data_IF_057145617063
#
_entry.id   IF_057145617063
#
_cell.length_a   1.000
_cell.length_b   1.000
_cell.length_c   1.000
_cell.angle_alpha   90.00
_cell.angle_beta   90.00
_cell.angle_gamma   90.00
#
_symmetry.space_group_name_H-M   'P 1'
#
loop_
_entity.id
_entity.type
_entity.pdbx_description
1 polymer ?
#
# COMPACT_ATOMS: atom_id res chain seq x y z
N UNK A 1 -9.61 -2.53 9.49
CA UNK A 1 -8.08 -2.92 9.02
C UNK A 1 -7.21 -1.97 9.84
N UNK A 2 -5.81 -2.24 10.27
CA UNK A 2 -4.69 -1.47 11.23
C UNK A 2 -4.51 -0.62 10.03
N UNK A 3 -3.68 0.67 9.81
CA UNK A 3 -3.16 1.66 9.67
C UNK A 3 -2.00 2.02 10.31
N UNK A 4 -0.73 1.21 9.59
CA UNK A 4 0.51 1.10 9.93
C UNK A 4 1.27 1.67 8.66
N UNK A 5 1.93 2.82 8.91
CA UNK A 5 2.81 3.24 8.12
C UNK A 5 4.18 2.21 7.95
N UNK A 6 4.72 2.11 7.04
CA UNK A 6 6.50 1.24 6.63
C UNK A 6 7.40 1.69 7.31
N UNK A 7 8.01 1.17 7.89
CA UNK A 7 9.90 1.72 8.32
C UNK A 7 10.31 0.98 7.45
N UNK A 8 11.47 1.83 6.56
CA UNK A 8 12.01 2.03 5.54
C UNK A 8 13.72 1.82 5.46
N UNK A 9 13.70 0.75 4.99
CA UNK A 9 15.36 0.13 5.23
C UNK A 9 15.98 0.68 3.61
N UNK A 10 16.75 1.73 3.25
CA UNK A 10 17.89 1.23 2.62
C UNK A 10 18.70 0.82 2.04
N UNK A 11 19.10 -0.06 0.96
CA UNK A 11 20.17 -1.06 0.95
C UNK A 11 20.87 -0.23 -0.36
N UNK A 12 21.72 0.39 -0.50
CA UNK A 12 22.53 1.07 -1.45
C UNK A 12 23.36 -0.23 -1.72
N UNK A 13 24.20 -1.10 -0.96
CA UNK A 13 24.95 -1.89 -1.10
C UNK A 13 25.36 -3.04 -0.26
N UNK A 14 26.28 -3.92 -0.10
CA UNK A 14 26.44 -4.92 1.03
C UNK A 14 26.54 -4.59 2.05
N UNK A 15 27.29 -3.55 2.61
CA UNK A 15 27.48 -3.10 3.75
C UNK A 15 26.35 -2.90 4.55
N UNK A 16 25.14 -2.47 4.17
CA UNK A 16 23.55 -2.19 5.03
C UNK A 16 23.23 -3.72 4.85
N UNK A 17 23.21 -4.55 4.32
CA UNK A 17 22.72 -5.86 4.56
C UNK A 17 21.87 -6.68 6.21
N UNK A 18 23.80 -6.17 6.55
CA UNK A 18 23.37 -6.86 8.18
C UNK A 18 22.83 -5.91 9.00
N UNK A 19 22.85 -4.40 8.99
CA UNK A 19 22.34 -3.22 9.70
C UNK A 19 20.50 -3.56 9.47
N UNK A 20 20.28 -3.45 8.09
CA UNK A 20 18.96 -3.75 8.02
C UNK A 20 18.23 -5.00 8.63
N UNK A 21 18.90 -6.31 8.14
CA UNK A 21 18.64 -7.11 8.71
C UNK A 21 18.15 -7.09 10.06
N UNK A 22 19.26 -6.88 10.96
CA UNK A 22 19.09 -6.78 12.16
C UNK A 22 17.89 -5.69 13.13
N UNK A 23 17.49 -5.00 12.68
CA UNK A 23 16.87 -3.63 12.92
C UNK A 23 15.24 -4.32 12.50
N UNK A 24 15.29 -4.57 11.39
CA UNK A 24 14.01 -5.45 10.88
C UNK A 24 13.56 -7.02 11.87
N UNK A 25 14.54 -8.06 12.38
CA UNK A 25 14.49 -8.37 13.90
C UNK A 25 14.19 -7.89 14.91
N UNK A 26 14.48 -6.67 14.84
CA UNK A 26 13.85 -6.19 16.22
C UNK A 26 12.61 -5.68 15.72
N UNK A 27 12.22 -5.31 14.80
CA UNK A 27 10.82 -4.75 14.73
C UNK A 27 9.65 -5.73 14.50
N UNK A 28 10.18 -7.22 13.79
CA UNK A 28 9.49 -8.71 13.85
C UNK A 28 9.30 -8.58 15.30
N UNK A 29 10.33 -8.32 16.30
CA UNK A 29 10.13 -9.02 17.87
C UNK A 29 9.31 -8.02 18.68
N UNK A 30 9.15 -7.06 17.92
CA UNK A 30 8.57 -5.48 18.95
C UNK A 30 6.93 -5.87 18.43
N UNK A 31 6.70 -6.50 17.48
CA UNK A 31 5.23 -6.54 16.65
C UNK A 31 4.87 -8.17 16.94
N UNK A 32 5.78 -8.93 18.59
CA UNK A 32 5.26 -10.05 18.79
C UNK A 32 5.55 -11.52 18.38
N UNK A 33 6.12 -11.44 17.13
CA UNK A 33 6.38 -12.56 16.16
C UNK A 33 6.90 -13.47 17.38
N UNK A 34 6.42 -14.96 17.14
CA UNK A 34 7.47 -15.92 17.65
C UNK A 34 8.68 -16.03 17.18
N UNK A 35 10.16 -16.56 18.17
CA UNK A 35 11.64 -16.64 17.19
C UNK A 35 11.41 -17.63 15.88
N UNK A 36 10.62 -18.50 15.58
CA UNK A 36 10.54 -19.52 14.58
C UNK A 36 9.98 -18.19 13.47
N UNK A 37 9.06 -17.36 13.47
CA UNK A 37 8.69 -16.37 12.71
C UNK A 37 9.89 -15.66 12.05
N UNK A 38 10.37 -14.92 13.40
CA UNK A 38 11.53 -14.00 12.83
C UNK A 38 12.67 -14.75 12.31
N UNK A 39 12.54 -16.36 12.77
CA UNK A 39 13.57 -16.85 11.86
C UNK A 39 13.35 -16.79 10.18
N UNK A 40 12.40 -17.23 10.13
CA UNK A 40 11.62 -16.77 8.42
C UNK A 40 11.93 -15.63 7.98
N UNK A 41 11.62 -15.13 8.74
CA UNK A 41 11.70 -13.48 8.56
C UNK A 41 13.14 -12.87 8.08
N UNK A 42 14.28 -13.74 8.85
CA UNK A 42 15.59 -13.32 8.95
C UNK A 42 16.20 -13.83 7.29
N UNK A 43 15.94 -14.72 6.73
CA UNK A 43 15.76 -15.78 5.68
C UNK A 43 15.50 -14.79 4.70
N UNK A 44 14.04 -14.19 4.95
CA UNK A 44 13.88 -13.40 3.51
C UNK A 44 14.21 -12.40 3.34
N UNK A 45 14.45 -11.71 4.65
CA UNK A 45 15.59 -10.34 4.64
C UNK A 45 16.65 -10.15 4.01
N UNK A 46 17.40 -11.63 4.51
CA UNK A 46 19.03 -12.13 3.73
C UNK A 46 19.22 -12.30 2.67
N UNK A 47 17.94 -12.57 1.68
CA UNK A 47 17.53 -13.14 0.09
C UNK A 47 17.32 -11.76 -0.59
N UNK A 48 16.39 -10.80 0.38
CA UNK A 48 15.99 -9.51 -0.51
C UNK A 48 17.54 -8.76 -0.87
N UNK A 49 17.77 -8.85 0.74
CA UNK A 49 19.04 -7.62 0.40
C UNK A 49 20.16 -7.90 0.00
N UNK A 50 20.44 -9.52 -0.50
CA UNK A 50 21.31 -10.46 -1.44
C UNK A 50 21.07 -9.73 -2.70
N UNK A 51 20.07 -9.87 -3.31
CA UNK A 51 19.31 -9.70 -4.42
C UNK A 51 19.68 -8.40 -5.17
N UNK A 52 19.15 -7.51 -4.07
CA UNK A 52 19.42 -5.78 -3.83
C UNK A 52 21.03 -5.72 -4.33
N UNK A 53 21.77 -6.15 -3.84
CA UNK A 53 23.48 -6.10 -3.67
C UNK A 53 23.87 -6.46 -4.93
N UNK A 54 23.60 -7.31 -5.50
CA UNK A 54 24.08 -7.94 -6.69
C UNK A 54 23.13 -7.87 -7.76
N UNK A 55 22.38 -7.30 -7.53
CA UNK A 55 21.46 -7.00 -9.36
C UNK A 55 20.76 -5.68 -9.51
N UNK A 56 21.50 -5.06 -8.28
CA UNK A 56 20.48 -3.32 -8.50
C UNK A 56 22.17 -2.62 -8.29
N UNK A 57 22.69 -1.90 -9.32
CA UNK A 57 23.42 -1.27 -9.40
C UNK A 57 23.19 0.13 -8.54
N UNK A 58 22.01 0.71 -8.45
CA UNK A 58 21.54 1.72 -8.09
C UNK A 58 21.19 1.27 -6.28
N UNK A 59 21.55 -0.06 -6.11
CA UNK A 59 20.69 -0.42 -4.50
C UNK A 59 18.82 -0.74 -4.78
N UNK A 60 18.59 -0.31 -3.75
CA UNK A 60 16.77 -0.53 -3.82
C UNK A 60 16.59 -0.56 -1.68
N UNK A 61 15.19 -0.34 -1.76
CA UNK A 61 14.84 -0.70 -0.38
C UNK A 61 14.01 -1.60 -0.26
N UNK A 62 13.79 -2.15 0.99
CA UNK A 62 13.04 -3.16 2.33
C UNK A 62 11.96 -2.06 2.55
N UNK A 63 10.76 -2.69 2.28
CA UNK A 63 9.42 -1.59 3.30
C UNK A 63 9.07 -2.74 4.49
N UNK A 64 8.95 -2.44 5.69
CA UNK A 64 8.51 -3.43 6.83
C UNK A 64 7.10 -2.62 7.25
N UNK A 65 6.07 -2.94 7.57
CA UNK A 65 5.25 -2.82 8.71
C UNK A 65 4.23 -3.99 9.31
N UNK A 66 3.57 -4.25 10.30
CA UNK A 66 2.90 -4.70 11.12
C UNK A 66 1.37 -4.86 10.16
N UNK A 67 1.18 -5.98 10.49
CA UNK A 67 -0.48 -6.63 9.63
C UNK A 67 -1.40 -6.44 10.79
N UNK A 68 -2.22 -5.83 10.58
CA UNK A 68 -3.90 -5.41 11.85
C UNK A 68 -3.54 -5.30 12.68
N UNK A 69 -4.84 -5.12 13.47
CA UNK A 69 -4.22 -4.33 14.96
C UNK A 69 -5.90 -5.91 15.98
N UNK A 70 -5.26 -6.23 16.80
CA UNK A 70 -3.99 -6.83 17.51
C UNK A 70 -3.07 -7.07 16.19
N UNK A 71 -1.59 -6.80 16.76
CA UNK A 71 -0.89 -7.21 15.30
C UNK A 71 -0.98 -8.74 15.38
N UNK A 72 -1.31 -9.00 14.09
CA UNK A 72 -1.37 -10.32 13.49
C UNK A 72 -0.22 -11.01 12.06
N UNK A 73 0.24 -10.41 11.81
CA UNK A 73 1.36 -10.47 11.11
C UNK A 73 2.60 -9.19 10.67
N UNK A 74 3.35 -10.12 9.82
CA UNK A 74 4.46 -8.42 9.38
C UNK A 74 4.36 -8.74 7.64
N UNK A 75 4.14 -7.33 6.70
CA UNK A 75 4.35 -7.46 5.79
C UNK A 75 5.89 -6.76 5.46
N UNK A 76 6.67 -7.27 4.18
CA UNK A 76 7.50 -7.06 4.03
C UNK A 76 7.88 -6.44 2.53
N UNK A 77 8.21 -5.66 1.48
CA UNK A 77 7.93 -5.13 0.60
C UNK A 77 9.92 -4.84 -0.12
N UNK A 78 10.23 -5.30 -0.70
CA UNK A 78 11.29 -5.43 -1.22
C UNK A 78 11.29 -4.64 -3.21
N UNK A 79 12.16 -3.54 -3.61
CA UNK A 79 12.09 -3.45 -4.43
C UNK A 79 13.24 -2.63 -5.15
N UNK A 80 13.74 -2.58 -6.55
CA UNK A 80 15.14 -2.54 -6.91
C UNK A 80 14.49 -1.10 -8.45
N UNK A 81 15.08 -0.36 -8.73
CA UNK A 81 15.25 -0.10 -10.24
C UNK A 81 16.90 -0.89 -11.26
N UNK A 82 16.80 -2.04 -10.57
CA UNK A 82 17.32 -3.19 -11.61
C UNK A 82 16.74 -3.58 -13.17
N UNK A 83 17.70 -3.98 -14.04
CA UNK A 83 17.27 -4.42 -15.34
C UNK A 83 16.27 -5.23 -15.45
N UNK A 84 15.55 -6.15 -14.62
CA UNK A 84 14.29 -6.59 -14.22
C UNK A 84 14.60 -8.27 -14.44
N UNK A 85 13.64 -8.86 -14.04
CA UNK A 85 13.61 -10.22 -14.71
C UNK A 85 13.12 -10.86 -16.09
N UNK A 86 13.81 -11.18 -16.61
CA UNK A 86 12.81 -11.78 -18.13
C UNK A 86 12.13 -12.53 -17.87
N UNK A 87 13.15 -14.02 -17.91
CA UNK A 87 11.82 -14.86 -17.41
C UNK A 87 11.34 -15.62 -16.14
N UNK A 88 10.87 -14.91 -15.37
CA UNK A 88 10.40 -14.70 -14.24
C UNK A 88 9.80 -16.53 -13.40
N UNK A 89 8.32 -16.92 -14.89
CA UNK A 89 8.37 -18.13 -14.27
C UNK A 89 9.33 -19.32 -13.96
N UNK A 90 10.66 -19.62 -15.48
CA UNK A 90 11.28 -20.34 -14.93
C UNK A 90 12.57 -20.34 -13.75
N UNK A 91 12.60 -18.83 -13.76
CA UNK A 91 13.66 -18.44 -12.03
C UNK A 91 12.48 -18.96 -10.89
N UNK A 92 11.17 -19.38 -11.11
CA UNK A 92 10.60 -19.85 -9.78
C UNK A 92 10.42 -21.30 -9.87
N UNK A 93 10.76 -22.23 -10.83
CA UNK A 93 10.48 -22.81 -11.15
C UNK A 93 11.41 -24.29 -10.72
N UNK A 94 12.76 -23.23 -11.53
CA UNK A 94 13.70 -23.98 -11.07
C UNK A 94 14.68 -23.66 -9.77
N UNK A 95 14.70 -24.46 -9.20
CA UNK A 95 15.80 -24.45 -8.11
C UNK A 95 17.78 -25.18 -8.88
N UNK A 96 17.61 -25.18 -10.13
CA UNK A 96 18.51 -25.15 -10.79
C UNK A 96 19.69 -24.54 -11.27
N UNK A 97 20.24 -24.90 -10.56
CA UNK A 97 22.05 -24.18 -10.38
C UNK A 97 22.66 -23.93 -11.69
N UNK A 98 22.56 -22.46 -12.39
CA UNK A 98 23.87 -22.61 -12.99
C UNK A 98 24.43 -21.92 -11.89
N UNK A 99 25.94 -21.89 -11.58
CA UNK A 99 27.00 -21.73 -10.76
C UNK A 99 26.54 -20.24 -10.58
N UNK A 100 25.84 -19.70 -9.04
CA UNK A 100 26.06 -18.05 -8.72
C UNK A 100 24.25 -17.60 -8.65
N UNK A 101 24.09 -17.89 -7.91
CA UNK A 101 23.03 -17.40 -7.09
C UNK A 101 21.97 -16.27 -7.66
N UNK A 102 21.05 -16.51 -7.90
CA UNK A 102 19.58 -15.69 -8.13
C UNK A 102 18.42 -16.65 -8.30
N UNK A 103 17.86 -18.05 -8.84
CA UNK A 103 16.67 -18.90 -8.72
C UNK A 103 16.98 -19.25 -6.97
N UNK A 104 17.60 -19.41 -6.01
CA UNK A 104 17.50 -20.13 -4.74
C UNK A 104 16.76 -19.39 -3.78
N UNK A 105 16.91 -18.02 -4.04
CA UNK A 105 16.93 -16.70 -3.08
C UNK A 105 15.34 -16.93 -3.46
N UNK A 106 14.86 -16.40 -4.75
CA UNK A 106 13.78 -16.33 -4.77
C UNK A 106 12.46 -17.75 -4.49
N UNK A 107 12.91 -18.74 -4.15
CA UNK A 107 12.37 -19.79 -4.00
C UNK A 107 11.76 -20.05 -2.53
N UNK A 108 13.47 -19.45 -1.72
CA UNK A 108 13.39 -19.25 -0.08
C UNK A 108 12.85 -18.54 0.19
N UNK A 109 12.33 -16.89 -0.53
CA UNK A 109 11.57 -16.31 -0.24
C UNK A 109 10.25 -16.74 -0.26
N UNK A 110 9.50 -17.05 -1.59
CA UNK A 110 8.66 -17.58 -1.58
C UNK A 110 7.93 -18.72 -0.47
N UNK A 111 9.16 -19.75 -0.49
CA UNK A 111 8.77 -21.01 0.88
C UNK A 111 8.35 -20.17 2.19
N UNK A 112 9.25 -19.35 2.65
CA UNK A 112 9.29 -18.99 3.89
C UNK A 112 8.07 -17.69 4.00
N UNK A 113 7.05 -17.41 2.77
CA UNK A 113 6.10 -16.36 3.02
C UNK A 113 4.79 -17.14 3.18
N UNK A 114 3.39 -16.60 3.74
CA UNK A 114 2.45 -17.30 3.90
C UNK A 114 1.65 -16.68 2.92
N UNK A 115 1.74 -15.19 2.31
CA UNK A 115 1.25 -14.71 1.65
C UNK A 115 2.93 -14.22 0.40
N UNK A 116 3.21 -14.19 -0.68
CA UNK A 116 3.98 -14.39 -1.72
C UNK A 116 2.95 -13.53 -2.84
N UNK A 117 4.05 -12.17 -3.77
CA UNK A 117 3.54 -12.33 -4.79
C UNK A 117 5.05 -11.34 -5.26
N UNK A 118 5.58 -11.08 -6.96
CA UNK A 118 6.65 -10.77 -7.60
C UNK A 118 6.00 -10.26 -8.43
N UNK A 119 6.45 -8.83 -8.67
CA UNK A 119 6.03 -7.74 -10.56
C UNK A 119 7.61 -7.66 -10.77
N UNK A 120 7.87 -8.01 -11.76
CA UNK A 120 9.27 -7.78 -12.55
C UNK A 120 8.80 -7.52 -13.88
N UNK A 121 9.64 -6.30 -14.62
CA UNK A 121 9.80 -6.29 -15.85
C UNK A 121 10.85 -5.68 -16.47
N UNK A 122 11.06 -6.32 -17.83
CA UNK A 122 12.62 -5.82 -18.03
C UNK A 122 12.87 -4.17 -17.96
N UNK A 123 13.90 -3.70 -17.36
CA UNK A 123 13.85 -2.08 -17.69
C UNK A 123 12.80 -1.14 -16.72
N UNK A 124 12.25 -1.98 -15.76
CA UNK A 124 11.16 -1.63 -14.69
C UNK A 124 12.19 -1.48 -13.59
N UNK A 125 12.21 -3.18 -13.07
CA UNK A 125 13.34 -3.55 -12.43
C UNK A 125 12.02 -4.58 -11.51
N UNK A 126 12.40 -4.65 -10.14
CA UNK A 126 11.82 -5.91 -9.30
C UNK A 126 10.71 -5.31 -8.07
N UNK A 127 9.91 -5.92 -8.17
CA UNK A 127 9.19 -5.23 -6.76
C UNK A 127 8.41 -6.65 -6.06
N UNK A 128 8.84 -7.03 -4.65
CA UNK A 128 8.44 -8.46 -4.14
C UNK A 128 7.69 -8.44 -2.79
N UNK A 129 7.00 -8.78 -2.71
CA UNK A 129 6.01 -8.90 -1.49
C UNK A 129 6.14 -10.04 -0.73
N UNK A 130 6.15 -9.90 0.24
CA UNK A 130 5.93 -11.31 1.60
C UNK A 130 5.18 -10.56 3.14
N UNK A 131 3.99 -11.86 2.86
CA UNK A 131 3.65 -11.59 4.48
C UNK A 131 3.66 -12.98 5.02
N UNK A 132 4.04 -12.65 6.45
CA UNK A 132 4.23 -13.47 7.33
C UNK A 132 3.06 -13.44 8.32
N UNK A 133 2.44 -14.42 8.73
CA UNK A 133 1.24 -14.11 9.95
C UNK A 133 1.49 -15.03 11.13
N UNK A 134 1.15 -14.44 12.28
CA UNK A 134 1.62 -15.05 13.73
C UNK A 134 0.35 -16.77 13.86
N UNK A 135 -0.60 -16.25 13.00
CA UNK A 135 -1.50 -17.60 13.24
C UNK A 135 -1.66 -17.77 12.25
N UNK A 136 -1.54 -18.57 10.87
CA UNK A 136 -2.02 -18.73 9.63
C UNK A 136 -3.45 -18.26 9.58
N UNK A 137 -4.09 -17.45 8.52
CA UNK A 137 -5.77 -17.35 8.17
C UNK A 137 -6.27 -18.28 8.20
N UNK A 138 -7.22 -19.06 9.20
CA UNK A 138 -8.25 -20.45 8.84
C UNK A 138 -8.66 -19.99 7.46
N UNK A 139 -8.19 -20.64 6.36
CA UNK A 139 -9.32 -20.78 5.00
C UNK A 139 -10.58 -21.33 5.50
N UNK A 140 -11.79 -20.35 6.03
CA UNK A 140 -12.96 -20.85 6.01
C UNK A 140 -13.57 -20.68 4.92
N UNK A 141 -14.63 -21.57 4.25
CA UNK A 141 -15.04 -21.57 3.40
C UNK A 141 -15.89 -19.67 2.86
N UNK A 142 -16.56 -19.66 4.21
CA UNK A 142 -17.15 -18.29 4.02
C UNK A 142 -16.33 -17.05 3.83
N UNK A 143 -14.96 -17.03 4.14
CA UNK A 143 -13.82 -15.95 3.84
C UNK A 143 -13.45 -16.07 2.17
N UNK A 144 -14.06 -16.96 1.71
CA UNK A 144 -13.49 -16.72 0.26
C UNK A 144 -14.20 -16.06 -0.87
N UNK A 145 -14.93 -15.12 -0.37
CA UNK A 145 -15.64 -14.40 -0.77
C UNK A 145 -15.15 -12.71 -0.58
N UNK A 146 -14.41 -12.72 -0.35
CA UNK A 146 -13.36 -10.91 -0.29
C UNK A 146 -13.97 -10.58 -1.91
N UNK A 147 -14.87 -9.59 -1.44
CA UNK A 147 -15.01 -8.75 -3.15
C UNK A 147 -13.97 -7.46 -3.51
N UNK A 148 -13.19 -7.39 -2.50
CA UNK A 148 -12.65 -6.52 -2.80
C UNK A 148 -11.08 -6.94 -2.30
N UNK A 149 -9.88 -6.66 -2.39
CA UNK A 149 -8.46 -6.98 -2.39
C UNK A 149 -7.89 -5.62 -2.37
N UNK A 150 -7.34 -5.06 -1.05
CA UNK A 150 -6.99 -3.89 -0.82
C UNK A 150 -5.44 -3.59 -0.31
N UNK A 151 -4.72 -3.20 -1.14
CA UNK A 151 -3.17 -2.55 -0.57
C UNK A 151 -2.66 -1.55 -0.52
N UNK A 152 -1.72 -0.81 0.40
CA UNK A 152 -1.03 0.02 0.62
C UNK A 152 0.33 0.23 0.94
N UNK A 153 0.97 1.31 0.33
CA UNK A 153 1.82 1.70 0.75
C UNK A 153 2.09 3.08 1.29
N UNK A 154 2.45 3.28 2.73
CA UNK A 154 2.60 4.27 3.23
C UNK A 154 3.96 4.80 4.06
N UNK A 155 4.46 5.64 4.03
CA UNK A 155 5.84 5.76 4.43
C UNK A 155 5.81 7.06 4.86
N UNK A 156 6.90 7.48 5.97
CA UNK A 156 6.84 8.79 6.90
C UNK A 156 7.92 9.41 5.46
N UNK A 157 8.21 10.75 5.61
CA UNK A 157 9.22 11.52 5.34
C UNK A 157 10.86 11.08 5.84
N UNK A 158 11.26 11.42 4.67
CA UNK A 158 12.58 11.42 5.27
C UNK A 158 12.92 11.81 6.21
N UNK A 159 13.72 11.37 7.76
CA UNK A 159 14.37 11.66 8.93
C UNK A 159 12.87 11.98 10.13
N UNK A 160 11.66 11.71 9.34
CA UNK A 160 10.60 11.74 10.54
C UNK A 160 10.32 9.68 10.88
N UNK A 161 10.09 10.58 12.23
CA UNK A 161 9.28 8.80 12.75
C UNK A 161 8.13 8.75 12.16
N UNK A 162 6.83 9.42 12.65
CA UNK A 162 5.96 9.12 11.97
C UNK A 162 5.38 9.53 11.04
N UNK A 163 3.99 8.99 9.98
CA UNK A 163 4.14 9.60 8.69
C UNK A 163 2.55 10.26 9.23
N UNK A 164 2.52 11.82 8.56
CA UNK A 164 1.45 12.83 8.42
C UNK A 164 0.14 11.98 7.90
N UNK A 165 0.87 11.10 6.77
CA UNK A 165 -0.45 10.59 5.68
C UNK A 165 -1.37 9.64 6.93
N UNK A 166 -2.90 9.45 6.77
CA UNK A 166 -3.34 8.29 7.07
C UNK A 166 -4.82 7.67 6.32
N UNK A 167 -4.43 6.33 6.37
CA UNK A 167 -6.07 6.13 5.77
C UNK A 167 -6.22 4.96 6.60
N UNK A 168 -8.14 4.84 6.39
CA UNK A 168 -8.79 3.91 7.45
C UNK A 168 -9.43 2.76 6.23
N UNK A 169 -9.71 1.32 6.76
CA UNK A 169 -9.96 0.41 5.83
C UNK A 169 -11.27 0.14 6.33
N UNK A 170 -12.73 -0.15 6.44
CA UNK A 170 -13.55 -0.66 7.23
C UNK A 170 -14.76 -1.44 6.73
N UNK A 171 -15.02 -2.84 6.72
CA UNK A 171 -16.10 -3.72 6.55
C UNK A 171 -16.99 -3.72 7.01
N UNK A 172 -18.24 -3.27 6.43
CA UNK A 172 -19.57 -3.87 7.21
C UNK A 172 -20.16 -4.69 6.51
N UNK A 173 -20.49 -5.88 7.10
CA UNK A 173 -21.26 -6.81 5.62
C UNK A 173 -20.50 -6.98 4.61
N UNK A 174 -21.34 -6.71 3.09
CA UNK A 174 -20.66 -6.43 1.82
C UNK A 174 -20.11 -5.35 1.60
N UNK A 175 -20.09 -4.47 2.53
CA UNK A 175 -19.59 -2.98 2.19
C UNK A 175 -18.38 -2.66 2.57
N UNK A 176 -17.55 -1.55 1.73
CA UNK A 176 -16.43 -1.07 1.69
C UNK A 176 -16.60 0.46 1.93
N UNK A 177 -16.09 0.98 3.25
CA UNK A 177 -15.73 2.05 3.28
C UNK A 177 -13.90 2.62 4.03
N UNK A 178 -13.59 3.69 2.83
CA UNK A 178 -12.29 3.87 2.85
C UNK A 178 -11.93 5.21 3.19
N UNK A 179 -10.79 5.57 4.15
CA UNK A 179 -10.66 7.09 4.10
C UNK A 179 -8.62 7.03 3.33
N UNK A 180 -8.73 8.00 3.33
CA UNK A 180 -7.01 8.49 2.58
C UNK A 180 -6.95 10.20 3.32
N UNK A 181 -5.81 10.45 3.69
CA UNK A 181 -5.58 11.36 4.27
C UNK A 181 -4.43 11.79 4.49
N UNK A 182 -3.86 13.00 4.05
CA UNK A 182 -2.36 14.06 4.07
C UNK A 182 -3.03 14.93 5.58
N UNK A 183 -2.14 14.75 6.33
CA UNK A 183 -2.59 15.84 7.62
C UNK A 183 -1.44 17.09 7.41
N UNK A 184 -1.50 18.29 7.76
CA UNK A 184 -1.08 19.53 7.32
C UNK A 184 0.23 19.65 7.96
N UNK A 185 1.62 19.57 6.77
CA UNK A 185 2.61 19.30 7.58
C UNK A 185 3.05 18.17 7.47
N UNK A 186 4.40 17.66 8.64
CA UNK A 186 4.88 16.87 8.24
C UNK A 186 4.98 16.48 10.03
N UNK A 187 5.95 15.06 10.13
CA UNK A 187 5.77 14.46 11.54
C UNK A 187 4.52 14.51 12.78
N UNK A 188 4.76 14.68 13.95
CA UNK A 188 3.84 14.23 15.21
C UNK A 188 2.54 15.05 15.15
N UNK A 189 2.95 16.25 14.71
CA UNK A 189 1.63 16.92 14.54
C UNK A 189 0.71 16.44 13.36
N UNK A 190 1.02 16.46 12.69
CA UNK A 190 0.46 15.95 11.20
C UNK A 190 -0.33 14.88 11.24
N UNK A 191 0.65 13.57 11.66
CA UNK A 191 0.17 12.29 12.53
C UNK A 191 -0.86 12.71 13.02
N UNK A 192 -1.14 13.24 14.16
CA UNK A 192 -2.25 13.27 15.30
C UNK A 192 -3.37 13.43 14.80
N UNK A 193 -3.09 14.67 13.68
CA UNK A 193 -4.45 14.98 13.22
C UNK A 193 -4.98 14.08 12.25
N UNK A 194 -4.49 13.68 11.65
CA UNK A 194 -4.54 12.13 10.49
C UNK A 194 -5.20 10.93 11.71
N UNK A 195 -4.66 10.62 12.67
CA UNK A 195 -4.63 9.48 13.16
C UNK A 195 -6.23 9.73 14.24
N UNK A 196 -6.59 11.11 14.59
CA UNK A 196 -7.75 11.67 15.06
C UNK A 196 -9.10 11.33 13.97
N UNK A 197 -8.25 12.09 12.67
CA UNK A 197 -9.43 11.66 11.82
C UNK A 197 -9.93 10.28 11.34
N UNK A 198 -8.79 9.39 11.40
CA UNK A 198 -9.09 7.72 11.37
C UNK A 198 -9.67 7.28 12.12
N UNK A 199 -9.72 7.75 13.52
CA UNK A 199 -9.96 6.84 14.80
C UNK A 199 -11.66 7.35 14.53
N UNK A 200 -12.00 9.14 14.37
CA UNK A 200 -13.36 9.17 14.09
C UNK A 200 -13.91 8.55 13.12
N UNK A 201 -13.70 8.53 11.95
CA UNK A 201 -13.78 7.75 10.82
C UNK A 201 -14.34 5.96 11.22
N UNK A 202 -12.63 5.90 11.81
CA UNK A 202 -13.67 3.70 12.24
C UNK A 202 -15.16 3.58 13.44
N UNK A 203 -14.76 4.90 14.31
CA UNK A 203 -16.11 4.62 14.99
C UNK A 203 -17.29 4.88 14.42
N UNK A 204 -17.56 5.48 13.30
CA UNK A 204 -19.16 5.67 12.44
C UNK A 204 -18.72 6.03 11.01
N UNK A 205 -18.33 5.10 10.52
CA UNK A 205 -18.33 5.21 8.97
C UNK A 205 -19.76 5.41 8.16
N UNK A 206 -19.58 6.16 7.62
CA UNK A 206 -21.10 6.56 6.98
C UNK A 206 -21.07 6.26 5.50
N UNK A 207 -22.38 5.80 4.55
CA UNK A 207 -22.84 5.47 3.32
C UNK A 207 -22.62 6.78 2.86
N UNK A 208 -22.93 7.90 3.25
CA UNK A 208 -22.55 8.92 2.69
C UNK A 208 -21.33 9.82 3.22
N UNK A 209 -20.44 9.47 1.80
CA UNK A 209 -18.92 10.36 1.73
C UNK A 209 -18.74 11.66 2.73
N UNK A 210 -19.65 12.40 1.98
CA UNK A 210 -19.28 13.63 2.26
C UNK A 210 -19.69 13.82 4.48
N UNK A 211 -20.57 13.38 4.53
CA UNK A 211 -21.21 13.38 6.00
C UNK A 211 -19.74 12.53 6.45
N UNK A 212 -19.51 11.87 6.05
CA UNK A 212 -17.74 11.66 6.87
C UNK A 212 -16.84 12.49 7.08
N UNK A 213 -16.79 13.38 5.92
CA UNK A 213 -16.10 14.51 6.07
C UNK A 213 -16.48 15.54 7.11
N UNK A 214 -17.55 15.63 6.49
CA UNK A 214 -18.03 16.65 7.95
C UNK A 214 -17.93 16.34 9.48
N UNK A 215 -18.16 14.82 9.62
CA UNK A 215 -17.46 14.30 11.45
C UNK A 215 -16.49 14.54 11.20
N UNK A 216 -15.31 14.32 10.52
CA UNK A 216 -13.80 14.35 10.40
C UNK A 216 -13.71 15.49 10.86
N UNK A 217 -14.37 17.10 9.93
CA UNK A 217 -14.00 18.17 9.83
C UNK A 217 -14.01 18.68 11.72
N UNK A 218 -15.25 18.40 12.31
CA UNK A 218 -15.65 18.78 13.78
C UNK A 218 -14.74 18.10 14.77
N UNK A 219 -14.72 16.94 14.12
CA UNK A 219 -13.39 16.33 15.36
C UNK A 219 -11.96 16.59 15.00
N UNK A 220 -11.68 17.32 14.29
CA UNK A 220 -9.92 17.41 14.18
C UNK A 220 -10.10 19.61 14.13
N UNK A 221 -11.29 20.11 14.73
CA UNK A 221 -10.46 21.38 14.51
C UNK A 221 -9.42 21.76 15.36
N UNK A 222 -9.39 21.09 16.35
CA UNK A 222 -7.97 21.36 16.91
C UNK A 222 -6.53 21.12 16.74
N UNK A 223 -6.44 20.68 15.31
CA UNK A 223 -5.37 20.04 14.80
C UNK A 223 -4.61 20.97 13.76
N UNK A 224 -3.59 20.43 13.40
CA UNK A 224 -3.34 20.75 11.99
C UNK A 224 -4.30 20.53 11.15
N UNK A 225 -5.60 20.03 10.81
CA UNK A 225 -6.12 19.46 10.01
C UNK A 225 -5.67 18.62 8.67
N UNK A 226 -5.97 18.70 8.19
CA UNK A 226 -6.03 17.44 6.86
C UNK A 226 -6.28 17.99 5.63
N UNK A 227 -6.40 17.43 4.64
CA UNK A 227 -6.90 17.22 3.28
C UNK A 227 -7.52 15.37 3.45
N UNK A 228 -8.04 15.11 2.53
CA UNK A 228 -8.97 13.62 2.75
C UNK A 228 -9.84 13.54 1.55
N UNK A 229 -9.77 12.14 1.59
CA UNK A 229 -10.78 11.42 0.22
C UNK A 229 -11.23 10.23 1.01
N UNK A 230 -13.00 10.57 0.93
CA UNK A 230 -13.73 9.31 1.97
C UNK A 230 -14.63 8.74 0.72
N UNK A 231 -14.58 7.22 0.68
CA UNK A 231 -15.40 6.43 -0.40
C UNK A 231 -16.36 4.96 0.24
N UNK A 232 -17.41 5.25 0.00
CA UNK A 232 -18.17 3.84 -0.04
C UNK A 232 -18.71 3.03 -1.04
N UNK A 233 -18.65 1.63 -1.06
CA UNK A 233 -18.84 1.01 -1.83
C UNK A 233 -19.46 0.06 -1.57
N UNK A 234 -20.62 -0.37 -2.36
CA UNK A 234 -21.89 -1.02 -1.50
C UNK A 234 -21.49 -2.68 -2.19
N UNK A 235 -21.80 -3.13 -1.27
CA UNK A 235 -21.13 -4.79 -2.27
C UNK A 235 -22.29 -5.35 -2.90
N UNK A 236 -23.39 -4.72 -3.13
CA UNK A 236 -24.46 -5.38 -4.25
C UNK A 236 -24.22 -4.11 -5.51
N UNK A 237 -23.86 -3.18 -5.23
CA UNK A 237 -23.76 -2.15 -5.99
C UNK A 237 -22.64 -2.12 -7.00
N UNK A 238 -22.68 -1.47 -8.53
CA UNK A 238 -22.02 -1.32 -9.60
C UNK A 238 -21.30 0.29 -9.46
N UNK A 239 -21.20 0.67 -8.13
CA UNK A 239 -20.72 1.89 -8.25
C UNK A 239 -19.71 2.38 -7.14
N UNK A 240 -18.74 3.23 -6.64
CA UNK A 240 -18.56 3.93 -5.80
C UNK A 240 -19.01 4.48 -5.77
N UNK A 241 -19.61 5.58 -4.20
CA UNK A 241 -19.62 6.84 -3.84
C UNK A 241 -18.36 7.68 -2.94
N UNK A 242 -18.02 8.48 -3.50
CA UNK A 242 -17.11 9.43 -2.71
C UNK A 242 -17.13 11.17 -2.76
N UNK A 243 -16.41 11.33 -1.75
CA UNK A 243 -16.14 13.03 -1.82
C UNK A 243 -14.66 12.87 -1.12
N UNK A 244 -14.40 14.09 -1.79
CA UNK A 244 -12.51 14.87 -1.43
C UNK A 244 -12.70 15.93 -0.81
N UNK A 245 -11.79 16.05 -0.73
CA UNK A 245 -11.22 17.67 0.02
C UNK A 245 -10.01 18.19 -0.31
N UNK A 246 -9.54 19.03 -0.71
CA UNK A 246 -8.02 19.44 -1.20
C UNK A 246 -7.28 18.56 -1.84
N UNK A 247 -6.17 18.26 -1.88
CA UNK A 247 -5.49 17.87 -2.75
C UNK A 247 -4.81 16.15 -3.15
N UNK A 248 -5.56 15.13 -2.32
CA UNK A 248 -5.89 14.24 -2.38
C UNK A 248 -6.25 13.24 -3.64
N UNK A 249 -5.04 13.05 -4.69
CA UNK A 249 -5.23 12.45 -5.87
C UNK A 249 -5.82 11.04 -5.83
N UNK A 250 -6.77 10.93 -6.81
CA UNK A 250 -6.82 9.94 -7.09
C UNK A 250 -7.16 9.37 -8.87
N UNK A 251 -7.42 7.82 -8.73
CA UNK A 251 -7.71 7.63 -10.38
C UNK A 251 -8.21 6.31 -10.49
N UNK A 252 -9.46 6.40 -11.00
CA UNK A 252 -10.36 4.87 -11.63
C UNK A 252 -9.71 4.32 -12.51
N UNK A 253 -9.14 2.93 -12.54
CA UNK A 253 -8.17 2.51 -13.50
C UNK A 253 -9.62 1.35 -13.88
N UNK A 254 -9.98 1.01 -15.61
CA UNK A 254 -10.80 0.25 -16.05
C UNK A 254 -9.80 -0.63 -16.75
N UNK A 255 -9.54 -1.72 -16.48
CA UNK A 255 -8.76 -3.25 -17.64
C UNK A 255 -9.75 -3.58 -18.93
N UNK A 256 -10.20 -2.75 -19.73
CA UNK A 256 -11.04 -3.18 -20.68
C UNK A 256 -10.31 -4.07 -21.96
N UNK A 257 -10.37 -5.28 -21.92
CA UNK A 257 -9.98 -6.56 -22.26
C UNK A 257 -9.89 -6.30 -23.81
N UNK A 258 -9.68 -5.59 -24.60
CA UNK A 258 -9.59 -5.26 -26.20
C UNK A 258 -8.59 -4.30 -26.48
N UNK A 259 -8.38 -3.29 -26.04
CA UNK A 259 -7.74 -1.94 -26.41
C UNK A 259 -5.94 -1.72 -25.75
N UNK A 260 -5.07 -1.62 -26.08
CA UNK A 260 -3.63 -1.44 -25.91
C UNK A 260 -3.96 -0.01 -25.01
N UNK A 261 -4.81 -0.43 -23.91
CA UNK A 261 -4.54 0.88 -23.14
C UNK A 261 -6.09 0.92 -21.95
N UNK A 262 -6.02 0.69 -20.88
CA UNK A 262 -6.66 0.62 -19.91
C UNK A 262 -7.65 2.42 -19.79
N UNK A 263 -8.88 2.30 -19.66
CA UNK A 263 -9.17 4.00 -19.55
C UNK A 263 -9.10 4.30 -17.75
N UNK A 264 -8.89 5.88 -17.95
CA UNK A 264 -8.97 6.22 -16.62
C UNK A 264 -10.14 7.15 -16.05
N UNK A 265 -10.72 7.39 -15.10
CA UNK A 265 -11.26 8.51 -14.74
C UNK A 265 -10.94 9.28 -13.46
N UNK A 266 -10.37 10.23 -13.09
CA UNK A 266 -9.79 11.24 -12.10
C UNK A 266 -10.92 11.43 -11.00
N UNK A 267 -10.13 11.30 -9.75
CA UNK A 267 -11.39 11.43 -8.32
C UNK A 267 -11.15 13.13 -8.75
N UNK A 268 -12.19 13.71 -8.20
CA UNK A 268 -12.18 15.31 -7.96
C UNK A 268 -12.65 15.51 -6.89
N UNK A 269 -12.38 16.42 -6.43
CA UNK A 269 -12.01 16.72 -4.91
C UNK A 269 -12.03 18.47 -4.45
N UNK A 270 -12.98 18.82 -3.82
CA UNK A 270 -13.58 20.35 -3.65
C UNK A 270 -12.15 20.87 -2.91
N UNK A 271 -11.65 22.47 -2.92
CA UNK A 271 -10.89 22.73 -2.36
C UNK A 271 -11.35 23.16 -1.05
N UNK A 272 -10.07 23.38 -0.01
CA UNK A 272 -10.36 23.26 1.27
C UNK A 272 -9.56 22.40 2.01
N UNK A 273 -9.27 22.69 3.20
CA UNK A 273 -8.66 21.96 4.70
C UNK A 273 -9.82 21.09 5.73
N UNK A 274 -9.95 20.05 5.90
CA UNK A 274 -10.73 19.36 6.82
C UNK A 274 -10.08 19.58 8.48
N UNK A 275 -11.06 20.01 9.04
CA UNK A 275 -10.47 20.72 10.91
C UNK A 275 -10.36 22.35 10.45
N UNK A 276 -10.36 22.83 8.82
CA UNK A 276 -10.26 24.61 9.23
C UNK A 276 -11.27 25.18 8.43
N UNK A 277 -11.30 25.10 6.92
CA UNK A 277 -12.29 25.55 5.56
C UNK A 277 -12.91 24.49 5.07
N UNK A 278 -13.93 24.14 4.94
CA UNK A 278 -14.53 22.94 3.93
C UNK A 278 -15.60 24.11 3.39
N UNK A 279 -16.14 23.93 2.26
CA UNK A 279 -17.16 24.61 1.50
C UNK A 279 -18.40 23.95 2.15
N UNK A 280 -19.47 24.82 2.16
CA UNK A 280 -20.65 24.60 2.52
C UNK A 280 -21.28 23.59 2.19
N UNK A 281 -21.20 23.54 1.04
CA UNK A 281 -22.21 22.64 0.11
C UNK A 281 -20.98 21.43 0.20
N UNK A 282 -20.63 19.99 0.40
CA UNK A 282 -20.25 18.79 0.25
C UNK A 282 -21.28 18.15 -0.37
N UNK A 283 -21.31 17.28 -1.59
CA UNK A 283 -21.92 16.31 -2.55
C UNK A 283 -21.19 15.12 -2.51
N UNK A 284 -21.41 13.98 -2.85
CA UNK A 284 -21.30 12.66 -3.43
C UNK A 284 -21.11 12.82 -4.91
N UNK A 285 -19.62 12.66 -5.18
CA UNK A 285 -19.67 12.06 -6.47
C UNK A 285 -19.80 10.53 -6.54
N UNK A 286 -19.87 9.99 -8.18
CA UNK A 286 -20.25 8.39 -7.90
C UNK A 286 -19.40 8.32 -9.46
N UNK A 287 -19.28 6.94 -9.02
CA UNK A 287 -18.37 6.41 -10.50
C UNK A 287 -18.19 4.61 -10.70
N UNK A 288 -18.66 4.24 -11.78
CA UNK A 288 -18.99 2.77 -12.12
C UNK A 288 -18.10 2.26 -11.54
N UNK A 289 -18.31 1.15 -10.93
CA UNK A 289 -17.35 -0.22 -10.26
C UNK A 289 -18.04 -1.38 -10.56
N UNK A 290 -17.01 -2.70 -10.37
CA UNK A 290 -17.24 -3.83 -11.22
C UNK A 290 -16.03 -4.52 -11.20
N UNK A 291 -16.11 -5.61 -11.76
CA UNK A 291 -14.90 -6.66 -11.69
C UNK A 291 -14.01 -6.00 -13.31
N UNK A 292 -12.27 -6.11 -13.01
CA UNK A 292 -11.29 -5.63 -14.16
C UNK A 292 -11.19 -3.87 -13.28
N UNK A 293 -11.92 -3.44 -12.64
CA UNK A 293 -11.82 -2.14 -11.90
C UNK A 293 -10.53 -1.85 -10.46
N UNK A 294 -9.58 -0.89 -10.57
CA UNK A 294 -8.85 -0.47 -10.10
C UNK A 294 -9.42 1.26 -9.04
N UNK A 295 -9.60 1.38 -8.16
CA UNK A 295 -9.28 2.28 -7.11
C UNK A 295 -7.92 2.57 -7.06
N UNK A 296 -6.98 3.62 -7.44
CA UNK A 296 -5.92 3.98 -6.44
C UNK A 296 -6.02 5.71 -6.18
N UNK A 297 -5.70 5.53 -4.71
CA UNK A 297 -5.91 7.13 -4.18
C UNK A 297 -4.58 7.28 -3.01
N UNK A 298 -3.83 8.78 -3.33
CA UNK A 298 -2.53 8.86 -2.88
C UNK A 298 -2.51 10.07 -2.09
N UNK A 299 -1.46 10.27 -1.58
CA UNK A 299 -1.39 11.74 -0.68
C UNK A 299 -0.38 12.58 -1.85
N UNK A 300 -0.10 13.69 -1.81
CA UNK A 300 0.81 14.84 -2.67
C UNK A 300 2.35 14.10 -3.10
N UNK A 301 2.59 13.44 -1.85
CA UNK A 301 4.01 13.04 -1.86
C UNK A 301 4.44 12.10 -3.02
N UNK A 302 3.49 11.30 -3.43
CA UNK A 302 3.02 10.95 -5.08
C UNK A 302 2.72 11.82 -6.23
N UNK A 303 4.06 11.39 -7.20
CA UNK A 303 3.45 12.59 -8.53
C UNK A 303 2.53 11.68 -9.21
N UNK A 304 1.59 13.27 -9.39
CA UNK A 304 -0.19 12.80 -9.77
C UNK A 304 -0.27 12.22 -11.03
N UNK A 305 0.86 12.76 -12.19
CA UNK A 305 1.15 12.28 -13.72
C UNK A 305 1.82 10.82 -13.94
N UNK A 306 1.76 9.84 -13.04
CA UNK A 306 1.81 8.33 -12.98
C UNK A 306 0.76 7.49 -14.12
N UNK A 307 1.10 6.51 -15.10
CA UNK A 307 0.33 5.92 -15.65
C UNK A 307 0.32 3.90 -15.55
N UNK A 308 -0.16 3.50 -15.50
CA UNK A 308 -0.25 2.06 -15.46
C UNK A 308 -0.01 1.28 -16.61
N UNK A 309 -0.24 2.06 -17.82
CA UNK A 309 0.09 1.98 -19.01
C UNK A 309 1.62 1.47 -19.16
N UNK A 310 2.41 1.88 -18.32
CA UNK A 310 3.62 1.86 -18.14
C UNK A 310 4.13 0.53 -17.79
N UNK A 311 3.10 -0.20 -16.90
CA UNK A 311 3.70 -1.52 -16.13
C UNK A 311 2.95 -2.82 -16.95
N UNK A 312 3.35 -3.46 -17.49
CA UNK A 312 2.66 -4.27 -18.28
C UNK A 312 2.05 -5.64 -17.43
N UNK A 313 0.71 -5.30 -17.34
CA UNK A 313 0.24 -6.87 -16.47
C UNK A 313 -0.18 -6.37 -14.91
N UNK A 314 0.48 -5.37 -14.32
CA UNK A 314 0.46 -4.63 -13.03
C UNK A 314 -0.80 -4.85 -12.71
N UNK A 315 -1.73 -4.60 -13.23
CA UNK A 315 -2.91 -4.69 -12.73
C UNK A 315 -3.72 -5.86 -11.97
N UNK A 316 -2.80 -7.12 -12.74
CA UNK A 316 -3.02 -8.69 -12.11
C UNK A 316 -2.93 -9.02 -10.57
N UNK A 317 -1.67 -7.94 -10.62
CA UNK A 317 -0.68 -8.35 -9.02
C UNK A 317 -1.77 -7.97 -8.18
N UNK A 318 -1.45 -8.58 -6.41
CA UNK A 318 -1.63 -8.08 -5.83
C UNK A 318 -1.58 -6.50 -5.10
N UNK A 319 -3.00 -5.51 -4.83
CA UNK A 319 -2.83 -4.19 -4.55
C UNK A 319 -1.92 -3.48 -4.09
N UNK A 320 -1.07 -4.57 -2.94
CA UNK A 320 0.37 -3.85 -2.41
C UNK A 320 1.23 -3.57 -3.40
N UNK A 321 1.57 -5.16 -4.35
CA UNK A 321 2.49 -4.74 -5.30
C UNK A 321 2.40 -3.09 -6.29
N UNK A 322 0.78 -2.80 -6.32
CA UNK A 322 0.76 -2.10 -7.60
C UNK A 322 1.11 -0.58 -6.70
N UNK A 323 0.60 -0.55 -5.48
CA UNK A 323 0.75 0.74 -4.44
C UNK A 323 2.29 0.75 -4.58
N UNK A 324 3.36 -0.29 -4.26
CA UNK A 324 4.48 -0.19 -4.03
C UNK A 324 5.19 -0.21 -5.38
N UNK A 325 5.41 -0.57 -6.71
CA UNK A 325 5.68 0.19 -7.77
C UNK A 325 5.42 1.28 -8.01
N UNK A 326 4.22 1.84 -7.71
CA UNK A 326 3.50 3.41 -7.92
C UNK A 326 4.64 4.08 -7.28
N UNK A 327 4.69 3.91 -5.85
CA UNK A 327 5.88 4.51 -4.59
C UNK A 327 6.84 4.43 -5.61
N UNK A 328 7.30 3.76 -5.57
CA UNK A 328 8.89 2.93 -6.07
C UNK A 328 9.51 4.15 -7.16
N UNK A 329 8.45 4.20 -8.31
CA UNK A 329 8.80 5.13 -9.72
C UNK A 329 8.17 6.17 -9.41
N UNK A 330 7.61 6.79 -8.63
CA UNK A 330 6.70 8.36 -8.67
C UNK A 330 6.67 8.71 -7.11
N UNK A 331 7.31 8.22 -6.06
CA UNK A 331 7.32 9.18 -5.11
C UNK A 331 8.38 10.42 -5.07
N UNK A 332 7.97 11.65 -4.71
CA UNK A 332 8.98 12.40 -4.24
C UNK A 332 10.04 12.81 -3.52
N UNK A 333 9.82 11.70 -2.14
CA UNK A 333 10.93 11.62 -1.27
C UNK A 333 11.20 12.74 -0.64
N UNK A 334 10.13 14.00 -0.43
CA UNK A 334 10.41 15.34 0.06
C UNK A 334 9.14 15.20 0.69
N UNK A 335 8.22 14.56 0.66
CA UNK A 335 7.35 14.61 1.69
C UNK A 335 6.68 12.94 1.90
N UNK A 336 5.70 12.79 3.19
CA UNK A 336 4.74 12.14 3.41
C UNK A 336 4.04 11.26 2.12
N UNK A 337 4.27 10.07 2.44
CA UNK A 337 3.78 9.42 0.99
C UNK A 337 2.49 7.98 1.38
N UNK A 338 1.41 8.09 1.05
CA UNK A 338 0.61 7.59 1.31
C UNK A 338 0.32 6.97 -0.42
N UNK A 339 -0.12 5.63 -0.64
CA UNK A 339 -0.73 5.11 -2.36
C UNK A 339 -1.47 4.15 -1.44
N UNK A 340 -2.77 3.71 -1.73
CA UNK A 340 -4.09 3.32 -1.63
C UNK A 340 -4.54 2.25 -2.63
N UNK A 341 -5.26 1.18 -2.60
CA UNK A 341 -5.29 0.55 -3.91
C UNK A 341 -6.22 -0.40 -3.87
N UNK A 342 -7.41 0.18 -3.99
CA UNK A 342 -8.54 -0.89 -4.17
C UNK A 342 -8.91 -1.81 -5.38
N UNK A 343 -9.04 -3.06 -5.82
CA UNK A 343 -9.19 -3.73 -6.85
C UNK A 343 -10.63 -4.38 -6.52
N UNK A 344 -11.10 -4.74 -7.20
CA UNK A 344 -12.51 -5.53 -7.41
C UNK A 344 -12.44 -7.30 -7.46
N UNK A 345 -12.63 -7.74 -6.89
CA UNK A 345 -12.60 -9.31 -6.96
C UNK A 345 -13.51 -9.66 -7.40
N UNK A 346 -14.54 -9.76 -8.01
CA UNK A 346 -15.84 -10.43 -8.24
C UNK A 346 -16.65 -9.48 -8.94
#
# INVERSE_FOLDING_TARGET
>A
MDVNHHNRFSIPDRSFSSLAKRDITRLAESYGLSPNLVGRVNIIVAEMASNLAKHSPSGGEILVKAIGKPVKGIEIICYDNGPGIGDLHRMMQDGVSTYGSAGEGLGAIKRQSDEFDIYSHTGIGTVILSRIYKNKPAVTPVQSITRFEIGSVMVPKPQEVDCGDGFAIVTKGTDLFMLALDGLGHGEQAHAAAQQAVETFCKAPSQNPAESLRTIHDAIRKTRGAVGFAAHITGKAQHITYCGVGNIAGKLFSADGGTMGGSYKNIISYNGIIGHNIPTSLHNQQLDWGRNKLLIVHSDGLKSRWDLGKYPGLHRHHASIIAAVLYKDNSRHTDDTLVLVCKAKL
#
